data_IF_264077953816
#
_entry.id   IF_264077953816
#
_cell.length_a   1.000
_cell.length_b   1.000
_cell.length_c   1.000
_cell.angle_alpha   90.00
_cell.angle_beta   90.00
_cell.angle_gamma   90.00
#
_symmetry.space_group_name_H-M   'P 1'
#
loop_
_entity.id
_entity.type
_entity.pdbx_description
1 polymer ?
#
# COMPACT_ATOMS: atom_id res chain seq x y z
N UNK A 1 -41.75 2.71 69.79
CA UNK A 1 -40.48 3.51 70.22
C UNK A 1 -39.71 3.03 68.76
N UNK A 2 -39.10 4.84 68.16
CA UNK A 2 -38.21 5.10 67.16
C UNK A 2 -36.91 3.75 67.81
N UNK A 3 -35.90 3.76 66.92
CA UNK A 3 -35.16 4.53 65.35
C UNK A 3 -35.13 3.89 64.33
N UNK A 4 -34.92 4.79 63.22
CA UNK A 4 -34.29 5.98 62.69
C UNK A 4 -32.96 5.48 62.45
N UNK A 5 -32.33 6.17 61.60
CA UNK A 5 -30.56 6.00 60.44
C UNK A 5 -30.37 4.82 60.12
N UNK A 6 -29.77 4.64 58.91
CA UNK A 6 -29.16 5.62 58.70
C UNK A 6 -29.17 5.18 56.65
N UNK A 7 -29.01 5.73 56.01
CA UNK A 7 -28.55 6.08 54.72
C UNK A 7 -27.30 5.67 54.37
N UNK A 8 -27.54 4.87 53.31
CA UNK A 8 -26.14 4.80 52.24
C UNK A 8 -25.95 4.63 51.21
N UNK A 9 -26.42 5.43 49.92
CA UNK A 9 -26.18 5.14 48.51
C UNK A 9 -24.48 4.53 48.47
N UNK A 10 -24.38 3.90 47.85
CA UNK A 10 -22.97 3.42 46.88
C UNK A 10 -23.19 2.88 45.63
N UNK A 11 -23.78 4.15 44.84
CA UNK A 11 -23.63 3.78 43.50
C UNK A 11 -22.34 3.99 42.90
N UNK A 12 -21.88 2.76 42.71
CA UNK A 12 -20.58 2.21 41.87
C UNK A 12 -20.99 2.44 40.50
N UNK A 13 -21.10 3.36 39.70
CA UNK A 13 -20.77 4.00 38.17
C UNK A 13 -19.62 3.49 37.73
N UNK A 14 -19.02 2.03 37.41
CA UNK A 14 -18.30 1.11 36.28
C UNK A 14 -18.70 1.71 35.20
N UNK A 15 -18.34 3.01 34.88
CA UNK A 15 -17.47 3.41 33.53
C UNK A 15 -16.47 2.21 33.20
N UNK A 16 -17.62 1.56 32.40
CA UNK A 16 -16.39 0.61 32.02
C UNK A 16 -16.07 1.50 30.75
N UNK A 17 -15.71 2.66 29.94
CA UNK A 17 -14.71 3.49 29.12
C UNK A 17 -13.70 2.22 28.33
N UNK A 18 -13.96 1.58 27.63
CA UNK A 18 -12.42 0.93 27.06
C UNK A 18 -11.57 1.67 27.04
N UNK A 19 -10.41 1.81 27.83
CA UNK A 19 -9.60 2.45 28.07
C UNK A 19 -8.28 1.87 26.44
N UNK A 20 -8.47 2.12 25.35
CA UNK A 20 -7.73 1.62 24.65
C UNK A 20 -6.21 3.05 24.33
N UNK A 21 -5.35 1.87 24.72
CA UNK A 21 -4.08 3.13 24.55
C UNK A 21 -3.69 3.33 23.02
N UNK A 22 -4.14 5.15 22.79
CA UNK A 22 -3.91 5.91 21.77
C UNK A 22 -3.23 6.27 21.79
N UNK A 23 -2.83 6.38 19.96
CA UNK A 23 -1.55 7.20 19.65
C UNK A 23 -1.35 8.66 19.89
N UNK A 24 -2.52 9.16 19.95
CA UNK A 24 -3.13 11.03 20.43
C UNK A 24 -3.04 11.07 22.12
N UNK A 25 -2.36 10.23 22.73
CA UNK A 25 -2.31 10.36 23.88
C UNK A 25 -1.09 10.17 24.62
N UNK A 26 -0.74 10.85 25.33
CA UNK A 26 0.93 10.62 25.79
C UNK A 26 0.91 8.74 26.57
N UNK A 27 2.58 8.78 26.42
CA UNK A 27 3.04 6.95 27.28
C UNK A 27 1.80 7.01 28.38
N UNK A 28 0.91 5.52 28.34
CA UNK A 28 0.06 5.60 29.91
C UNK A 28 -1.16 6.20 29.87
N UNK A 29 -1.61 7.15 28.85
CA UNK A 29 -3.12 8.07 29.15
C UNK A 29 -3.75 7.37 28.30
N UNK A 30 -4.84 7.22 29.13
CA UNK A 30 -6.17 6.54 28.26
C UNK A 30 -6.77 7.35 27.59
N UNK A 31 -7.42 7.53 26.17
CA UNK A 31 -8.40 8.38 25.55
C UNK A 31 -9.48 8.07 25.82
N UNK A 32 -10.49 8.83 26.68
CA UNK A 32 -11.44 8.98 27.07
C UNK A 32 -12.41 10.17 26.97
N UNK A 33 -14.14 9.56 26.60
CA UNK A 33 -14.82 10.35 26.67
C UNK A 33 -15.25 11.51 27.90
N UNK A 34 -15.08 12.50 27.74
CA UNK A 34 -14.98 13.89 28.73
C UNK A 34 -16.75 13.86 28.88
N UNK A 35 -18.05 13.16 29.29
CA UNK A 35 -19.08 13.82 29.17
C UNK A 35 -19.57 14.80 29.50
N UNK A 36 -18.83 15.92 30.26
CA UNK A 36 -19.26 17.14 30.24
C UNK A 36 -18.92 18.27 29.41
N UNK A 37 -18.19 17.75 28.78
CA UNK A 37 -17.46 18.60 27.69
C UNK A 37 -17.78 18.20 25.92
N UNK A 38 -18.73 17.25 26.09
CA UNK A 38 -18.17 16.39 25.06
C UNK A 38 -17.42 16.55 23.91
N UNK A 39 -15.99 16.37 24.39
CA UNK A 39 -14.84 16.17 24.10
C UNK A 39 -13.83 14.58 24.40
N UNK A 40 -13.17 14.49 24.01
CA UNK A 40 -11.83 13.55 24.47
C UNK A 40 -11.09 13.98 25.26
N UNK A 41 -10.53 13.73 25.77
CA UNK A 41 -8.98 13.99 26.55
C UNK A 41 -8.36 12.64 27.15
N UNK A 42 -6.76 12.80 27.45
CA UNK A 42 -5.92 11.99 27.65
C UNK A 42 -6.02 11.69 29.39
N UNK A 43 -6.67 10.60 29.74
CA UNK A 43 -6.53 10.98 31.86
C UNK A 43 -6.02 9.40 31.84
N UNK A 44 -5.31 9.54 32.68
CA UNK A 44 -4.63 8.66 33.74
C UNK A 44 -4.73 9.11 35.78
N UNK A 45 -5.51 7.61 36.10
CA UNK A 45 -6.15 7.81 37.22
C UNK A 45 -7.40 9.14 37.08
N UNK A 46 -6.24 10.21 37.75
CA UNK A 46 -7.01 12.01 38.59
C UNK A 46 -6.86 13.15 37.53
N UNK A 47 -5.49 12.75 36.95
CA UNK A 47 -5.04 13.52 36.05
C UNK A 47 -5.40 13.77 34.48
N UNK A 48 -5.69 14.85 33.96
CA UNK A 48 -6.03 14.83 32.46
C UNK A 48 -5.21 15.72 31.91
N UNK A 49 -4.63 15.03 30.60
CA UNK A 49 -4.06 16.34 29.82
C UNK A 49 -4.78 16.50 28.23
N UNK A 50 -4.56 17.59 27.70
CA UNK A 50 -4.72 17.66 26.43
C UNK A 50 -4.39 16.32 25.30
N UNK A 51 -4.91 16.32 24.53
CA UNK A 51 -4.37 15.43 23.13
C UNK A 51 -3.11 16.21 22.49
N UNK A 52 -2.54 15.47 22.21
CA UNK A 52 -1.01 15.92 21.66
C UNK A 52 -1.39 16.78 19.94
N UNK A 53 -0.72 17.66 19.82
CA UNK A 53 -0.53 18.71 19.03
C UNK A 53 -0.87 17.85 17.87
N UNK A 54 -1.61 17.97 16.10
CA UNK A 54 -1.68 17.53 15.28
C UNK A 54 -2.56 16.33 15.42
N UNK A 55 -3.24 16.01 16.40
CA UNK A 55 -4.06 14.55 16.21
C UNK A 55 -5.60 15.83 16.31
N UNK A 56 -6.38 14.82 16.38
CA UNK A 56 -8.23 15.20 16.31
C UNK A 56 -8.37 13.89 16.72
N UNK A 57 -9.50 14.35 17.79
CA UNK A 57 -10.39 13.35 18.31
C UNK A 57 -12.05 13.85 18.21
N UNK A 58 -12.78 12.86 18.09
CA UNK A 58 -13.98 12.72 18.17
C UNK A 58 -14.64 11.77 19.36
N UNK A 59 -16.00 12.18 19.95
CA UNK A 59 -16.96 11.27 20.82
C UNK A 59 -17.54 10.50 19.56
N UNK A 60 -17.76 9.78 19.41
CA UNK A 60 -18.40 8.79 19.06
C UNK A 60 -19.69 7.93 19.46
N UNK A 61 -20.81 7.44 19.26
CA UNK A 61 -21.39 6.34 20.13
C UNK A 61 -21.28 5.26 18.97
N UNK A 62 -21.19 3.80 20.00
CA UNK A 62 -21.21 2.69 19.48
C UNK A 62 -22.47 2.20 19.45
N UNK A 63 -22.56 1.16 19.02
CA UNK A 63 -23.96 -0.02 18.93
C UNK A 63 -24.90 -0.03 20.12
N UNK A 64 -24.20 0.06 21.52
CA UNK A 64 -25.26 0.21 22.65
C UNK A 64 -25.26 1.73 23.49
N UNK A 65 -24.69 2.47 22.19
CA UNK A 65 -25.11 3.85 23.00
C UNK A 65 -24.03 4.35 23.53
N UNK A 66 -22.81 3.47 23.45
CA UNK A 66 -22.35 3.99 24.46
C UNK A 66 -21.07 4.82 23.94
N UNK A 67 -20.81 5.88 24.70
CA UNK A 67 -19.72 6.90 24.11
C UNK A 67 -18.56 6.17 23.92
N UNK A 68 -17.95 6.39 22.94
CA UNK A 68 -16.39 6.19 22.79
C UNK A 68 -15.79 7.36 21.88
N UNK A 69 -14.28 7.49 22.21
CA UNK A 69 -13.73 8.64 21.27
C UNK A 69 -12.27 7.90 20.06
N UNK A 70 -12.60 8.32 18.80
CA UNK A 70 -12.38 7.58 17.55
C UNK A 70 -11.39 8.99 17.49
N UNK A 71 -9.90 8.69 17.31
CA UNK A 71 -8.74 9.61 16.81
C UNK A 71 -8.37 9.69 15.59
N UNK A 72 -7.80 10.10 15.42
CA UNK A 72 -7.20 10.69 13.99
C UNK A 72 -6.06 11.60 14.02
N UNK A 73 -5.01 10.72 13.67
CA UNK A 73 -3.68 11.81 13.86
C UNK A 73 -3.24 11.74 12.53
N UNK A 74 -1.95 12.80 12.05
CA UNK A 74 -1.55 12.91 10.85
C UNK A 74 -0.24 11.36 11.12
N UNK A 75 -0.34 10.81 10.50
CA UNK A 75 0.45 9.69 10.39
C UNK A 75 1.78 10.39 9.72
N UNK A 76 2.85 10.45 10.23
CA UNK A 76 3.97 11.12 9.26
C UNK A 76 4.49 10.20 8.29
N UNK A 77 4.31 10.10 6.64
CA UNK A 77 5.06 8.90 5.97
C UNK A 77 6.06 8.19 6.89
N UNK A 78 5.64 6.82 7.26
CA UNK A 78 6.67 6.11 7.60
C UNK A 78 6.80 5.44 6.32
N UNK A 79 8.18 5.84 6.17
CA UNK A 79 8.83 4.40 5.20
C UNK A 79 8.65 3.19 5.40
N UNK A 80 8.40 2.52 4.57
CA UNK A 80 7.85 0.89 4.96
C UNK A 80 9.41 0.46 5.76
N UNK A 81 9.07 -0.14 7.16
CA UNK A 81 10.01 -0.42 7.85
C UNK A 81 10.15 -1.88 7.31
N UNK A 82 10.36 -2.36 6.12
CA UNK A 82 10.72 -3.42 5.12
C UNK A 82 11.79 -3.09 4.44
N UNK A 83 12.77 -1.83 4.18
CA UNK A 83 14.23 -1.86 4.52
C UNK A 83 14.54 -2.25 5.48
N UNK A 84 14.98 -3.73 5.87
CA UNK A 84 15.91 -4.35 6.57
C UNK A 84 17.05 -4.26 5.46
N UNK A 85 17.95 -3.64 5.33
CA UNK A 85 19.13 -3.98 4.40
C UNK A 85 19.37 -5.32 3.96
N UNK A 86 19.23 -5.91 2.79
CA UNK A 86 19.34 -7.23 2.76
C UNK A 86 20.73 -7.63 3.67
N UNK A 87 21.26 -8.43 4.17
CA UNK A 87 22.05 -9.09 4.45
C UNK A 87 22.78 -9.29 2.95
N UNK A 88 24.55 -8.47 2.88
CA UNK A 88 25.14 -8.71 1.46
C UNK A 88 25.47 -10.00 1.48
N UNK A 89 25.32 -10.73 -0.10
CA UNK A 89 25.52 -11.31 -0.69
C UNK A 89 25.83 -12.98 0.30
N UNK A 90 24.78 -13.32 0.57
CA UNK A 90 24.34 -15.08 0.16
C UNK A 90 23.87 -15.42 -1.16
N UNK A 91 23.96 -15.56 -2.08
CA UNK A 91 23.63 -16.46 -2.71
C UNK A 91 22.15 -16.69 -2.66
N UNK A 92 21.07 -16.57 -3.24
CA UNK A 92 19.77 -17.42 -2.56
C UNK A 92 19.75 -18.88 -3.46
N UNK A 93 19.63 -19.75 -2.63
CA UNK A 93 19.41 -21.33 -2.83
C UNK A 93 17.98 -21.08 -3.42
N UNK A 94 17.38 -21.52 -4.36
CA UNK A 94 15.82 -21.75 -4.97
C UNK A 94 15.64 -23.17 -4.40
N UNK A 95 14.29 -23.44 -4.53
CA UNK A 95 14.00 -24.66 -3.86
C UNK A 95 14.57 -25.99 -4.36
N UNK A 96 14.99 -25.67 -6.01
CA UNK A 96 15.52 -26.97 -6.34
C UNK A 96 17.65 -26.57 -6.27
N UNK A 97 17.70 -26.21 -5.50
CA UNK A 97 19.41 -25.74 -5.01
C UNK A 97 19.93 -24.97 -5.76
N UNK A 98 19.40 -24.57 -6.96
CA UNK A 98 19.97 -23.27 -7.87
C UNK A 98 20.04 -21.90 -7.69
N UNK A 99 21.16 -21.08 -8.08
CA UNK A 99 21.53 -19.89 -7.99
C UNK A 99 20.66 -19.33 -8.26
N UNK A 100 19.32 -18.55 -7.25
CA UNK A 100 18.61 -18.01 -7.89
C UNK A 100 19.03 -16.71 -8.04
N UNK A 101 18.83 -15.45 -8.88
CA UNK A 101 19.44 -14.32 -8.92
C UNK A 101 18.60 -13.13 -8.32
N UNK A 102 17.46 -13.82 -8.28
CA UNK A 102 16.43 -12.85 -7.49
C UNK A 102 15.34 -13.26 -6.37
N UNK A 103 15.22 -12.75 -5.62
CA UNK A 103 14.02 -13.17 -4.38
C UNK A 103 12.67 -13.57 -4.67
N UNK A 104 11.73 -14.63 -4.36
CA UNK A 104 10.64 -15.35 -4.76
C UNK A 104 9.37 -14.04 -5.21
N UNK A 105 8.62 -14.52 -6.10
CA UNK A 105 8.32 -13.66 -7.16
C UNK A 105 9.09 -12.83 -7.96
N UNK A 106 9.79 -13.03 -8.15
CA UNK A 106 10.94 -11.47 -8.87
C UNK A 106 11.79 -12.72 -9.91
N UNK A 107 11.82 -11.73 -11.09
CA UNK A 107 12.00 -12.04 -12.44
C UNK A 107 13.32 -11.48 -12.32
N UNK A 108 14.65 -11.98 -12.80
CA UNK A 108 15.47 -11.50 -13.13
C UNK A 108 15.79 -11.00 -14.52
N UNK A 109 15.62 -10.12 -14.68
CA UNK A 109 16.03 -9.47 -16.25
C UNK A 109 16.94 -8.57 -16.80
N UNK A 110 17.76 -8.72 -17.91
CA UNK A 110 18.75 -8.47 -18.25
C UNK A 110 19.17 -6.91 -18.36
N UNK A 111 19.60 -6.08 -18.03
CA UNK A 111 19.36 -4.47 -17.94
C UNK A 111 19.94 -3.97 -19.50
N UNK A 112 20.94 -4.45 -19.83
CA UNK A 112 21.68 -4.52 -21.66
C UNK A 112 20.25 -6.48 -22.63
N UNK A 113 19.51 -5.91 -23.03
CA UNK A 113 19.46 -6.28 -24.68
C UNK A 113 20.18 -7.25 -24.88
N UNK A 114 19.92 -8.50 -24.82
CA UNK A 114 21.12 -9.86 -25.10
C UNK A 114 20.71 -9.70 -26.53
N UNK A 115 22.38 -9.72 -26.91
CA UNK A 115 22.00 -10.64 -28.53
C UNK A 115 20.90 -11.46 -29.08
N UNK A 116 20.15 -11.16 -29.95
CA UNK A 116 19.51 -12.25 -30.83
C UNK A 116 19.89 -13.45 -31.31
N UNK A 117 19.34 -14.07 -31.02
CA UNK A 117 19.89 -15.25 -31.34
C UNK A 117 18.91 -15.29 -32.58
N UNK A 118 19.79 -15.80 -33.48
CA UNK A 118 18.58 -16.24 -34.79
C UNK A 118 17.21 -15.55 -34.69
N UNK A 119 17.50 -13.52 -34.27
CA UNK A 119 16.43 -12.84 -34.29
C UNK A 119 15.52 -13.06 -33.39
N UNK A 120 15.75 -14.14 -32.72
CA UNK A 120 14.58 -14.25 -31.17
C UNK A 120 15.55 -13.79 -29.55
N UNK A 121 14.79 -13.15 -29.04
CA UNK A 121 15.60 -12.61 -27.68
C UNK A 121 14.95 -13.43 -26.39
N UNK A 122 13.95 -14.26 -26.91
CA UNK A 122 13.14 -14.56 -25.77
C UNK A 122 14.12 -15.81 -25.37
N UNK A 123 14.97 -16.59 -26.08
CA UNK A 123 15.58 -17.58 -25.78
C UNK A 123 16.97 -17.30 -25.15
N UNK A 124 17.02 -16.34 -25.01
CA UNK A 124 18.42 -15.42 -24.05
C UNK A 124 18.48 -15.64 -22.57
N UNK A 125 19.36 -16.75 -22.41
CA UNK A 125 19.54 -16.55 -21.05
C UNK A 125 21.03 -15.64 -20.22
N UNK A 126 21.03 -15.19 -19.21
CA UNK A 126 21.43 -14.49 -18.80
C UNK A 126 22.63 -14.80 -18.20
N UNK A 127 23.95 -14.61 -19.02
CA UNK A 127 25.54 -14.93 -17.90
C UNK A 127 25.26 -14.75 -17.22
N UNK A 128 26.09 -15.63 -16.06
CA UNK A 128 26.48 -15.01 -14.48
C UNK A 128 27.32 -14.17 -14.31
N UNK A 129 27.60 -13.62 -15.74
CA UNK A 129 28.53 -11.82 -15.01
C UNK A 129 28.13 -10.97 -15.44
N UNK A 130 26.52 -10.78 -16.29
CA UNK A 130 25.71 -10.01 -17.02
C UNK A 130 25.03 -9.28 -15.92
N UNK A 131 25.10 -7.63 -15.84
CA UNK A 131 24.10 -6.82 -15.21
C UNK A 131 22.49 -7.32 -15.62
N UNK A 132 22.05 -7.51 -14.53
CA UNK A 132 20.19 -7.87 -14.26
C UNK A 132 19.98 -7.29 -13.18
N UNK A 133 18.63 -6.84 -13.14
CA UNK A 133 17.66 -6.28 -12.68
C UNK A 133 16.54 -7.07 -11.66
N UNK A 134 15.95 -7.12 -10.96
CA UNK A 134 15.19 -8.00 -10.42
C UNK A 134 13.60 -7.18 -10.26
N UNK A 135 13.04 -7.71 -11.36
CA UNK A 135 11.20 -7.18 -11.37
C UNK A 135 10.54 -7.95 -11.13
N UNK A 136 9.27 -7.69 -10.76
CA UNK A 136 7.88 -8.12 -10.90
C UNK A 136 7.40 -7.86 -12.12
N UNK A 137 7.30 -8.76 -13.02
CA UNK A 137 6.84 -9.18 -14.25
C UNK A 137 4.72 -8.56 -14.17
N UNK A 138 3.89 -9.15 -13.01
CA UNK A 138 2.96 -8.81 -12.78
C UNK A 138 2.67 -7.60 -12.52
N UNK A 139 3.49 -6.31 -11.94
CA UNK A 139 3.14 -5.10 -11.76
C UNK A 139 4.20 -3.75 -12.60
N UNK A 140 5.31 -4.35 -12.65
CA UNK A 140 6.51 -3.41 -13.63
C UNK A 140 6.21 -3.20 -14.56
N UNK A 141 6.22 -1.82 -14.88
CA UNK A 141 5.54 -1.29 -16.11
C UNK A 141 6.47 -1.17 -17.34
N UNK A 142 8.29 -1.56 -16.67
CA UNK A 142 8.97 -1.21 -18.00
C UNK A 142 9.09 -3.08 -18.83
N UNK A 143 8.97 -4.07 -17.72
CA UNK A 143 9.09 -4.92 -17.70
C UNK A 143 7.30 -6.29 -17.79
N UNK A 144 6.42 -5.32 -18.22
CA UNK A 144 5.34 -5.98 -17.91
C UNK A 144 4.99 -7.43 -19.03
N UNK A 145 4.97 -8.55 -18.16
CA UNK A 145 4.54 -9.79 -18.41
C UNK A 145 5.97 -10.09 -18.92
N UNK A 146 6.71 -9.79 -18.55
CA UNK A 146 8.25 -10.19 -18.87
C UNK A 146 9.44 -9.79 -18.86
N UNK A 147 10.63 -9.91 -19.11
CA UNK A 147 11.43 -8.96 -19.43
C UNK A 147 11.09 -8.33 -20.91
N UNK A 148 11.26 -7.14 -20.70
CA UNK A 148 10.97 -6.41 -21.96
C UNK A 148 12.25 -6.34 -22.85
N UNK A 149 13.82 -6.24 -21.88
CA UNK A 149 14.82 -6.59 -22.85
C UNK A 149 14.99 -8.20 -23.30
N UNK A 150 14.72 -9.17 -23.10
CA UNK A 150 14.30 -10.54 -24.03
C UNK A 150 13.41 -10.39 -24.94
N UNK A 151 12.58 -9.13 -24.74
CA UNK A 151 11.29 -9.13 -26.05
C UNK A 151 10.38 -10.41 -25.31
N UNK A 152 10.36 -10.99 -24.16
CA UNK A 152 9.41 -12.00 -23.09
C UNK A 152 8.01 -11.11 -22.66
N UNK A 153 8.23 -9.57 -22.24
CA UNK A 153 7.72 -8.95 -22.11
C UNK A 153 7.25 -7.49 -22.91
N UNK A 154 6.60 -6.90 -22.30
CA UNK A 154 6.49 -5.09 -23.23
C UNK A 154 6.98 -3.96 -22.15
N UNK A 155 7.04 -2.91 -22.34
CA UNK A 155 7.11 -1.91 -21.90
C UNK A 155 6.12 -1.30 -22.18
N UNK A 156 4.91 -0.88 -21.27
CA UNK A 156 3.55 -0.38 -21.43
C UNK A 156 3.95 1.27 -21.78
N UNK A 157 4.74 2.03 -21.42
CA UNK A 157 4.70 3.34 -21.67
C UNK A 157 5.38 3.54 -22.87
N UNK A 158 5.81 2.58 -23.76
CA UNK A 158 6.38 2.39 -25.13
C UNK A 158 5.36 2.22 -25.71
N UNK A 159 4.16 1.91 -25.81
CA UNK A 159 3.31 1.38 -26.92
C UNK A 159 2.52 2.35 -27.07
N UNK A 160 2.46 2.88 -28.53
CA UNK A 160 2.54 4.17 -29.45
C UNK A 160 1.22 4.97 -28.57
N UNK A 161 1.27 6.13 -28.40
CA UNK A 161 0.60 6.82 -28.27
C UNK A 161 -0.78 6.83 -27.02
N UNK A 162 0.40 6.28 -26.47
CA UNK A 162 -0.52 5.98 -24.61
C UNK A 162 -0.11 7.41 -23.90
N UNK A 163 -0.72 7.72 -22.68
CA UNK A 163 -0.21 8.61 -22.38
C UNK A 163 -0.07 8.04 -20.72
N UNK A 164 -1.37 6.99 -19.77
CA UNK A 164 -1.23 6.80 -18.84
C UNK A 164 -1.99 5.51 -18.75
N UNK A 165 -0.76 4.64 -18.44
CA UNK A 165 -1.15 2.84 -18.24
C UNK A 165 -0.72 2.87 -16.72
N UNK A 166 -0.71 1.23 -16.59
CA UNK A 166 0.23 0.24 -15.88
C UNK A 166 0.23 -0.89 -16.16
N UNK A 167 0.59 -1.93 -15.27
CA UNK A 167 0.93 -2.95 -15.85
C UNK A 167 0.28 -4.02 -14.49
N UNK A 168 -0.81 -4.46 -14.88
CA UNK A 168 -1.81 -5.45 -14.07
C UNK A 168 -1.62 -6.81 -14.51
N UNK A 169 -1.42 -8.07 -13.32
CA UNK A 169 -1.33 -9.60 -13.50
C UNK A 169 -0.73 -9.55 -15.17
N UNK A 170 0.84 -8.91 -15.10
CA UNK A 170 1.49 -8.75 -16.65
C UNK A 170 0.74 -8.28 -17.68
N UNK A 171 -0.63 -7.59 -17.99
CA UNK A 171 -1.02 -7.26 -19.03
C UNK A 171 -0.80 -5.56 -18.69
N UNK A 172 -0.71 -4.70 -19.70
CA UNK A 172 -0.59 -3.37 -19.92
C UNK A 172 -2.18 -3.00 -19.89
N UNK A 173 -2.63 -2.17 -19.03
CA UNK A 173 -3.84 -1.90 -19.02
C UNK A 173 -3.77 -0.33 -19.43
N UNK A 174 -4.35 0.37 -20.24
CA UNK A 174 -4.83 1.66 -20.61
C UNK A 174 -5.46 2.34 -20.48
N UNK A 175 -5.06 3.50 -19.70
CA UNK A 175 -6.32 4.04 -19.11
C UNK A 175 -6.19 5.60 -19.81
N UNK A 176 -5.83 6.67 -20.88
CA UNK A 176 -6.15 7.24 -21.01
C UNK A 176 -4.58 7.47 -22.63
N UNK A 177 -5.02 7.80 -23.64
CA UNK A 177 -4.28 8.11 -24.98
C UNK A 177 -3.86 9.50 -24.82
N UNK A 178 -2.79 9.54 -25.75
CA UNK A 178 -2.27 11.17 -25.74
C UNK A 178 -3.72 12.04 -26.98
N UNK A 179 -3.45 13.27 -27.06
CA UNK A 179 -4.37 13.71 -27.52
C UNK A 179 -4.19 13.32 -29.18
N UNK A 180 -5.31 13.62 -30.05
CA UNK A 180 -5.69 12.84 -31.57
C UNK A 180 -5.33 11.28 -31.51
N UNK A 181 -4.96 10.65 -30.34
CA UNK A 181 -5.35 9.30 -30.27
C UNK A 181 -6.52 8.82 -29.19
N UNK A 182 -7.33 7.64 -30.28
CA UNK A 182 -8.61 6.77 -28.98
C UNK A 182 -8.25 5.73 -29.05
N UNK A 183 -8.75 5.22 -27.46
CA UNK A 183 -8.35 3.87 -27.22
C UNK A 183 -9.59 2.80 -27.95
N UNK A 184 -8.79 1.77 -27.97
CA UNK A 184 -9.26 0.86 -28.83
C UNK A 184 -9.38 -1.10 -28.44
N UNK A 185 -9.42 -1.30 -29.14
CA UNK A 185 -9.14 -3.28 -29.09
C UNK A 185 -8.74 -3.22 -29.97
N UNK A 186 -7.24 -3.91 -30.28
CA UNK A 186 -6.65 -4.77 -31.36
C UNK A 186 -7.88 -6.13 -31.56
N UNK A 187 -7.23 -7.34 -32.62
CA UNK A 187 -8.02 -8.30 -33.08
C UNK A 187 -7.84 -9.10 -32.20
N UNK A 188 -7.06 -8.97 -30.92
CA UNK A 188 -6.48 -10.01 -30.26
C UNK A 188 -7.23 -9.49 -28.80
N UNK A 189 -8.46 -8.55 -29.09
CA UNK A 189 -8.73 -7.94 -27.52
C UNK A 189 -8.22 -7.64 -26.56
N UNK A 190 -6.62 -6.78 -27.06
CA UNK A 190 -5.75 -6.01 -26.14
C UNK A 190 -5.57 -4.82 -26.80
N UNK A 191 -5.61 -3.90 -25.57
CA UNK A 191 -5.80 -2.19 -25.63
C UNK A 191 -4.92 -1.49 -26.15
N UNK A 192 -5.34 -0.68 -27.29
CA UNK A 192 -4.22 0.48 -28.05
C UNK A 192 -4.63 1.60 -28.15
N UNK A 193 -3.42 2.85 -28.64
CA UNK A 193 -4.06 3.89 -28.78
C UNK A 193 -4.22 3.95 -30.24
N UNK A 194 -5.16 4.68 -31.18
CA UNK A 194 -4.89 4.23 -32.72
C UNK A 194 -5.28 5.47 -32.51
N UNK A 195 -5.29 6.45 -34.07
CA UNK A 195 -5.20 7.59 -34.22
C UNK A 195 -6.34 8.02 -34.44
N UNK A 196 -7.29 8.86 -34.29
CA UNK A 196 -8.65 9.06 -34.44
C UNK A 196 -8.51 10.00 -36.28
N UNK A 197 -9.31 9.06 -37.15
CA UNK A 197 -9.50 9.49 -38.29
C UNK A 197 -10.13 11.11 -38.43
N UNK A 198 -9.22 11.36 -39.55
CA UNK A 198 -9.82 13.35 -39.81
C UNK A 198 -11.28 13.13 -39.71
N UNK A 199 -12.31 14.14 -38.58
CA UNK A 199 -13.29 14.38 -38.47
C UNK A 199 -13.35 15.12 -40.56
N UNK A 200 -14.19 14.44 -40.76
CA UNK A 200 -14.93 15.14 -42.41
C UNK A 200 -15.14 15.92 -42.08
N UNK A 201 -15.27 16.94 -41.72
CA UNK A 201 -16.29 18.21 -41.16
C UNK A 201 -17.02 18.61 -42.70
#
# INVERSE_FOLDING_TARGET
MRPSFIATTLLVLASTAVATFDQACPLLYALVPNIHKDKCVCQLLLETKPIKDGCTAVVKKGLLGIPYCESTCPSHPQPSGHHGKPKRNQPILGPDGTLQRCPSAMTACPIDSPPALNGDRSTATISPNEPYECVIPSEDLHNCGGCSSTGQGVSCIDIPGVRGTSCTEGKCMIYTCMRGYALSLNDKGQQECVRKSPRRV
#
